data_IF_954420069765
#
_entry.id   IF_954420069765
#
_cell.length_a   1.000
_cell.length_b   1.000
_cell.length_c   1.000
_cell.angle_alpha   90.00
_cell.angle_beta   90.00
_cell.angle_gamma   90.00
#
_symmetry.space_group_name_H-M   'P 1'
#
loop_
_entity.id
_entity.type
_entity.pdbx_description
1 polymer ?
#
# COMPACT_ATOMS: atom_id res chain seq x y z
N UNK A 1 12.89 41.99 14.39
CA UNK A 1 11.82 40.59 14.64
C UNK A 1 11.45 40.38 12.98
N UNK A 2 12.18 39.19 13.14
CA UNK A 2 11.68 38.77 11.59
C UNK A 2 10.82 37.16 11.51
N UNK A 3 9.58 37.83 11.64
CA UNK A 3 8.12 36.74 11.37
C UNK A 3 8.10 35.71 10.04
N UNK A 4 9.26 34.71 10.22
CA UNK A 4 9.13 33.94 9.18
C UNK A 4 7.95 33.08 8.71
N UNK A 5 8.30 33.30 7.92
CA UNK A 5 6.67 33.32 6.31
C UNK A 5 6.28 31.79 6.98
N UNK A 6 5.09 31.27 7.31
CA UNK A 6 4.65 29.75 7.13
C UNK A 6 4.86 28.84 5.67
N UNK A 7 5.60 28.38 5.20
CA UNK A 7 5.83 27.69 4.86
C UNK A 7 5.14 26.27 4.86
N UNK A 8 3.67 26.20 4.45
CA UNK A 8 3.13 25.14 4.32
C UNK A 8 3.99 23.97 3.62
N UNK A 9 4.17 23.12 4.40
CA UNK A 9 4.42 21.44 3.70
C UNK A 9 3.56 21.15 2.92
N UNK A 10 4.13 21.09 2.15
CA UNK A 10 3.33 20.75 0.54
C UNK A 10 2.90 19.19 1.20
N UNK A 11 1.53 19.30 1.02
CA UNK A 11 0.87 17.96 1.21
C UNK A 11 1.10 17.13 0.31
N UNK A 12 2.09 16.34 -0.32
CA UNK A 12 2.19 15.61 -1.20
C UNK A 12 1.04 14.66 -1.62
N UNK A 13 0.34 15.27 -1.88
CA UNK A 13 -1.19 14.11 -2.57
C UNK A 13 -0.24 13.30 -3.22
N UNK A 14 -0.47 12.32 -2.92
CA UNK A 14 -0.11 10.43 -3.50
C UNK A 14 -1.09 10.86 -5.15
N UNK A 15 -0.47 10.65 -6.22
CA UNK A 15 -1.06 9.98 -7.53
C UNK A 15 -2.17 8.83 -7.44
N UNK A 16 -3.20 9.27 -8.23
CA UNK A 16 -3.52 7.60 -8.48
C UNK A 16 -2.83 6.94 -8.73
N UNK A 17 -1.99 5.80 -8.37
CA UNK A 17 -1.29 4.68 -8.78
C UNK A 17 -1.91 3.94 -9.62
N UNK A 18 -3.19 3.78 -9.59
CA UNK A 18 -4.01 1.95 -10.16
C UNK A 18 -3.74 1.44 -9.53
N UNK A 19 -3.50 1.27 -8.06
CA UNK A 19 -2.99 0.14 -7.26
C UNK A 19 -3.87 -0.81 -7.21
N UNK A 20 -4.38 -1.81 -7.35
CA UNK A 20 -5.55 -2.74 -6.88
C UNK A 20 -4.92 -3.91 -6.27
N UNK A 21 -5.24 -4.54 -4.98
CA UNK A 21 -4.62 -5.81 -4.06
C UNK A 21 -4.92 -6.53 -5.04
N UNK A 22 -4.11 -7.51 -6.08
CA UNK A 22 -4.70 -9.30 -5.92
C UNK A 22 -3.88 -9.75 -5.43
N UNK A 23 -4.83 -11.36 -5.36
CA UNK A 23 -4.04 -12.69 -4.90
C UNK A 23 -2.76 -12.97 -5.08
N UNK A 24 -2.43 -14.36 -4.71
CA UNK A 24 -1.55 -15.07 -4.96
C UNK A 24 -1.58 -15.35 -6.42
N UNK A 25 -0.58 -15.93 -7.15
CA UNK A 25 -0.69 -15.58 -8.44
C UNK A 25 -0.05 -16.89 -8.91
N UNK A 26 -0.63 -18.16 -8.98
CA UNK A 26 0.15 -19.82 -8.98
C UNK A 26 -1.03 -20.40 -9.75
N UNK A 27 -0.15 -21.05 -10.72
CA UNK A 27 -0.36 -22.12 -11.36
C UNK A 27 -1.29 -21.15 -12.81
N UNK A 28 -1.12 -19.92 -12.87
CA UNK A 28 -1.90 -19.43 -13.88
C UNK A 28 -3.10 -18.70 -13.12
N UNK A 29 -3.50 -18.93 -12.00
CA UNK A 29 -4.79 -17.99 -11.31
C UNK A 29 -4.43 -17.57 -10.30
N UNK A 30 -5.37 -16.11 -9.88
CA UNK A 30 -5.10 -15.61 -8.81
C UNK A 30 -5.97 -16.22 -7.58
N UNK A 31 -5.30 -16.93 -6.63
CA UNK A 31 -6.11 -17.19 -5.06
C UNK A 31 -5.58 -16.72 -4.47
N UNK A 32 -6.28 -17.18 -2.94
CA UNK A 32 -6.62 -16.19 -1.71
C UNK A 32 -5.38 -17.13 -0.85
N UNK A 33 -4.98 -16.45 0.72
CA UNK A 33 -4.28 -17.41 1.22
C UNK A 33 -4.77 -18.16 1.74
N UNK A 34 -4.05 -19.16 2.26
CA UNK A 34 -4.60 -20.69 2.49
C UNK A 34 -5.05 -20.29 3.71
N UNK A 35 -4.45 -19.71 4.30
CA UNK A 35 -5.01 -19.51 6.14
C UNK A 35 -6.05 -17.84 6.39
N UNK A 36 -6.12 -17.72 5.41
CA UNK A 36 -7.00 -16.44 4.82
C UNK A 36 -6.11 -15.43 5.34
N UNK A 37 -4.73 -15.20 5.64
CA UNK A 37 -4.01 -14.20 6.68
C UNK A 37 -3.92 -13.29 5.21
N UNK A 38 -3.55 -11.64 5.66
CA UNK A 38 -3.16 -10.80 5.04
C UNK A 38 -2.66 -10.05 5.55
N UNK A 39 -1.25 -8.92 4.64
CA UNK A 39 -0.51 -7.80 5.17
C UNK A 39 -0.44 -6.69 4.56
N UNK A 40 -0.43 -5.69 4.94
CA UNK A 40 -0.51 -4.41 4.30
C UNK A 40 0.34 -3.68 3.36
N UNK A 41 -0.14 -3.63 2.13
CA UNK A 41 0.87 -3.21 1.22
C UNK A 41 0.80 -1.33 1.43
N UNK A 42 2.37 -0.80 1.67
CA UNK A 42 2.21 0.45 1.68
C UNK A 42 3.62 1.42 0.32
N UNK A 43 2.85 2.64 0.29
CA UNK A 43 3.61 2.98 -0.03
C UNK A 43 4.74 3.76 0.56
N UNK A 44 5.81 3.84 0.44
CA UNK A 44 7.42 3.88 1.20
C UNK A 44 7.34 5.08 1.54
N UNK A 45 7.10 6.19 0.29
CA UNK A 45 7.22 8.23 0.06
C UNK A 45 6.85 8.53 1.13
N UNK A 46 5.25 7.89 1.81
CA UNK A 46 4.55 8.83 2.96
C UNK A 46 4.05 7.94 4.07
N UNK A 47 4.19 6.80 3.93
CA UNK A 47 3.43 5.47 4.71
C UNK A 47 1.61 5.18 4.49
N UNK A 48 1.62 5.75 3.36
CA UNK A 48 0.27 5.87 3.15
C UNK A 48 -0.25 3.99 2.68
N UNK A 49 -1.10 3.78 3.70
CA UNK A 49 -1.96 1.90 3.34
C UNK A 49 -2.27 2.28 1.84
N UNK A 50 -2.02 1.15 0.90
CA UNK A 50 -2.13 1.12 -0.67
C UNK A 50 -3.61 0.14 -0.51
N UNK A 51 -3.20 -1.39 0.26
CA UNK A 51 -3.79 -2.28 0.59
C UNK A 51 -3.76 -3.02 0.90
N UNK A 52 -4.52 -4.11 1.30
CA UNK A 52 -4.33 -5.69 1.87
C UNK A 52 -3.91 -6.57 0.78
N UNK A 53 -2.69 -7.19 0.60
CA UNK A 53 -2.02 -8.22 -0.33
C UNK A 53 -2.50 -9.99 0.43
N UNK A 54 -2.87 -11.06 -0.27
CA UNK A 54 -2.88 -12.34 0.69
C UNK A 54 -1.68 -12.92 1.28
N UNK A 55 -1.34 -13.09 2.53
CA UNK A 55 -0.17 -13.85 2.81
C UNK A 55 0.25 -15.71 2.84
N UNK A 56 0.75 -15.48 1.49
CA UNK A 56 1.44 -16.56 1.29
C UNK A 56 1.88 -17.60 2.64
N UNK A 57 1.29 -19.03 3.09
CA UNK A 57 1.56 -19.40 3.70
C UNK A 57 1.88 -21.23 3.37
N UNK A 58 2.27 -22.20 4.73
CA UNK A 58 2.41 -23.29 4.49
C UNK A 58 0.50 -23.95 4.57
N UNK A 59 0.30 -24.77 3.55
CA UNK A 59 -0.82 -25.86 3.36
C UNK A 59 -1.05 -26.71 5.00
#
# INVERSE_FOLDING_TARGET
MFEGNNNSREQFITPDLGFTPKGLYIGGKWLESVKGKRFESINPANMEILGDVPLADEH
#
